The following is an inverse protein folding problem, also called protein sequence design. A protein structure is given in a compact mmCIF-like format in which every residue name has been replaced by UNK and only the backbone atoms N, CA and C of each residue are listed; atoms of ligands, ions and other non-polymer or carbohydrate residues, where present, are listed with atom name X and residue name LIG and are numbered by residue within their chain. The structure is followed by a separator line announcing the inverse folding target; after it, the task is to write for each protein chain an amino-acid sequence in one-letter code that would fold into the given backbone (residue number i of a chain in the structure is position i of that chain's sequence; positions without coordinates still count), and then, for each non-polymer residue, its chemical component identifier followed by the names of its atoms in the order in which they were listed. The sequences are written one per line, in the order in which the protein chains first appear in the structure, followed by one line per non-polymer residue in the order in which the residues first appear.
data_IF_125975058261
#
_entry.id   IF_125975058261
#
_cell.length_a   1.000
_cell.length_b   1.000
_cell.length_c   1.000
_cell.angle_alpha   90.00
_cell.angle_beta   90.00
_cell.angle_gamma   90.00
#
_symmetry.space_group_name_H-M   'P 1'
#
loop_
_entity.id
_entity.type
_entity.pdbx_description
1 polymer ?
#
# COMPACT_ATOMS: atom_id res chain seq x y z
N UNK A 1 -26.39 21.00 -39.95
CA UNK A 1 -25.74 20.55 -38.60
C UNK A 1 -25.19 19.30 -38.22
N UNK A 2 -23.82 19.35 -38.70
CA UNK A 2 -22.92 17.92 -38.64
C UNK A 2 -22.79 17.84 -37.16
N UNK A 3 -22.91 16.58 -36.60
CA UNK A 3 -22.27 16.23 -35.34
C UNK A 3 -20.82 16.56 -35.03
N UNK A 4 -20.45 17.41 -33.91
CA UNK A 4 -19.55 17.18 -33.96
C UNK A 4 -18.50 15.70 -33.03
N UNK A 5 -17.27 15.60 -33.61
CA UNK A 5 -16.80 14.57 -32.94
C UNK A 5 -15.93 14.56 -31.92
N UNK A 6 -16.86 13.09 -31.05
CA UNK A 6 -16.43 13.24 -29.50
C UNK A 6 -14.53 13.22 -29.27
N UNK A 7 -14.56 13.93 -28.58
CA UNK A 7 -13.50 14.38 -27.54
C UNK A 7 -12.64 12.99 -27.65
N UNK A 8 -10.84 12.78 -28.53
CA UNK A 8 -10.38 11.90 -28.51
C UNK A 8 -9.81 11.90 -26.70
N UNK A 9 -10.25 10.77 -26.45
CA UNK A 9 -9.31 10.23 -25.01
C UNK A 9 -7.70 10.40 -25.58
N UNK A 10 -6.67 10.92 -25.04
CA UNK A 10 -5.62 10.58 -25.10
C UNK A 10 -5.09 8.99 -24.84
N UNK A 11 -5.11 8.22 -26.14
CA UNK A 11 -4.46 6.97 -26.30
C UNK A 11 -3.12 6.94 -25.74
N UNK A 12 -3.26 6.81 -24.45
CA UNK A 12 -1.47 7.11 -24.36
C UNK A 12 -0.79 5.79 -24.60
N UNK A 13 0.04 5.27 -25.71
CA UNK A 13 0.01 4.34 -26.22
C UNK A 13 1.74 4.09 -25.38
N UNK A 14 1.80 4.45 -24.23
CA UNK A 14 3.12 4.30 -23.48
C UNK A 14 3.11 2.87 -23.06
N UNK A 15 4.11 1.94 -23.55
CA UNK A 15 4.41 0.49 -22.83
C UNK A 15 3.93 0.50 -21.51
N UNK A 16 3.05 -0.31 -20.85
CA UNK A 16 3.28 -0.35 -19.71
C UNK A 16 4.41 -0.86 -18.76
N UNK A 17 4.94 0.05 -18.03
CA UNK A 17 6.13 -0.69 -16.86
C UNK A 17 5.91 -1.32 -15.78
N UNK A 18 6.31 -2.04 -15.42
CA UNK A 18 6.30 -3.01 -14.23
C UNK A 18 6.71 -1.87 -13.04
N UNK A 19 7.53 -0.99 -12.89
CA UNK A 19 7.44 -0.01 -12.10
C UNK A 19 6.35 1.33 -11.69
N UNK A 20 5.56 1.30 -12.74
CA UNK A 20 3.93 2.28 -12.76
C UNK A 20 3.41 1.73 -10.86
N UNK A 21 4.01 0.48 -11.00
CA UNK A 21 3.30 -0.36 -9.64
C UNK A 21 4.19 -0.81 -9.12
N UNK A 22 5.01 -0.77 -9.33
CA UNK A 22 6.11 -1.85 -8.35
C UNK A 22 6.18 -3.13 -8.18
N UNK A 23 6.92 -4.13 -7.81
CA UNK A 23 7.04 -5.39 -7.41
C UNK A 23 6.39 -6.09 -6.06
N UNK A 24 5.69 -6.79 -6.59
CA UNK A 24 5.18 -7.62 -5.02
C UNK A 24 5.93 -8.93 -4.93
N UNK A 25 6.41 -8.66 -3.15
CA UNK A 25 7.74 -9.99 -2.83
C UNK A 25 7.20 -10.30 -1.58
N UNK A 26 5.70 -10.73 -1.26
CA UNK A 26 5.70 -10.45 0.46
C UNK A 26 5.99 -11.48 1.21
N UNK A 27 6.89 -12.11 0.54
CA UNK A 27 7.61 -13.08 1.59
C UNK A 27 9.68 -12.66 1.01
N UNK A 28 9.63 -11.49 0.59
CA UNK A 28 10.85 -10.77 1.18
C UNK A 28 11.77 -10.63 1.96
N UNK A 29 12.79 -12.07 2.61
CA UNK A 29 13.40 -11.73 4.08
C UNK A 29 13.52 -10.44 4.37
N UNK A 30 13.22 -10.27 5.45
CA UNK A 30 13.89 -9.49 6.45
C UNK A 30 15.36 -9.62 6.91
N UNK A 31 16.12 -8.47 6.64
CA UNK A 31 17.52 -8.58 7.08
C UNK A 31 17.77 -6.98 7.08
N UNK A 32 19.17 -6.80 7.97
CA UNK A 32 20.02 -5.29 7.88
C UNK A 32 19.51 -4.19 6.87
N UNK A 33 20.02 -5.22 5.70
CA UNK A 33 19.99 -4.62 4.37
C UNK A 33 18.47 -4.19 4.22
N UNK A 34 17.69 -5.15 4.43
CA UNK A 34 15.67 -5.31 3.65
C UNK A 34 14.98 -5.15 4.78
N UNK A 35 15.29 -4.18 5.80
CA UNK A 35 14.40 -3.99 7.10
C UNK A 35 13.03 -3.88 6.83
N UNK A 36 12.45 -4.76 8.11
CA UNK A 36 10.80 -4.93 8.09
C UNK A 36 9.95 -3.78 7.65
N UNK A 37 9.18 -3.92 6.55
CA UNK A 37 8.51 -2.39 6.04
C UNK A 37 7.26 -3.25 4.82
N UNK A 38 6.34 -2.37 5.05
CA UNK A 38 5.47 -3.01 3.84
C UNK A 38 5.85 -2.94 2.38
N UNK A 39 7.05 -1.67 2.05
CA UNK A 39 7.65 -1.65 1.05
C UNK A 39 9.43 -1.20 1.16
N UNK A 40 10.01 -1.52 0.10
CA UNK A 40 11.18 -0.80 0.14
C UNK A 40 12.19 -0.73 -1.28
N UNK A 41 12.83 0.61 -1.70
CA UNK A 41 13.61 0.23 -2.49
C UNK A 41 14.59 -0.31 -2.79
N UNK A 42 14.62 -1.30 -3.82
CA UNK A 42 16.02 -2.12 -3.77
C UNK A 42 16.05 -1.81 -5.38
N UNK A 43 17.74 -1.45 -5.92
CA UNK A 43 18.22 -1.30 -7.02
C UNK A 43 17.05 -0.30 -7.61
N UNK A 44 16.90 0.68 -7.19
CA UNK A 44 15.80 1.67 -7.93
C UNK A 44 14.26 0.61 -8.06
N UNK A 45 14.09 -0.41 -8.00
CA UNK A 45 12.91 -0.82 -8.07
C UNK A 45 11.99 -0.56 -6.42
N UNK A 46 10.60 -0.21 -6.81
CA UNK A 46 9.91 -0.41 -5.64
C UNK A 46 9.30 -2.04 -5.42
N UNK A 47 9.74 -2.47 -4.32
CA UNK A 47 9.62 -4.00 -3.76
C UNK A 47 8.60 -3.81 -2.84
N UNK A 48 7.15 -4.38 -2.80
CA UNK A 48 6.08 -3.89 -1.86
C UNK A 48 6.21 -5.45 -1.07
N UNK A 49 5.94 -5.83 0.64
CA UNK A 49 5.60 -6.59 1.03
C UNK A 49 4.46 -6.52 1.30
N UNK A 50 3.19 -5.70 1.31
CA UNK A 50 2.04 -5.54 1.62
C UNK A 50 1.02 -5.72 0.71
N UNK A 51 0.21 -6.87 0.87
CA UNK A 51 -1.11 -6.71 -0.35
C UNK A 51 -1.52 -5.40 -0.54
N UNK A 52 -2.16 -4.86 0.67
CA UNK A 52 -3.08 -3.69 0.73
C UNK A 52 -2.50 -3.12 0.19
N UNK A 53 -1.47 -2.22 0.14
CA UNK A 53 -0.23 -1.66 -0.53
C UNK A 53 -0.48 -1.54 -1.96
N UNK A 54 0.14 -3.04 -1.99
CA UNK A 54 -0.07 -3.11 -3.75
C UNK A 54 -1.36 -3.39 -4.23
N UNK A 55 -2.19 -3.75 -3.72
CA UNK A 55 -3.55 -3.24 -4.72
C UNK A 55 -3.87 -1.97 -5.11
N UNK A 56 -3.93 -0.88 -3.46
CA UNK A 56 -4.11 0.17 -3.84
C UNK A 56 -3.21 1.27 -5.12
N UNK A 57 -2.03 1.01 -5.64
CA UNK A 57 -1.16 0.90 -6.81
C UNK A 57 -1.81 0.17 -8.10
N UNK A 58 -1.93 -0.70 -7.74
CA UNK A 58 -2.88 -1.03 -8.97
C UNK A 58 -4.17 -1.13 -9.29
N UNK A 59 -5.06 -0.36 -8.80
CA UNK A 59 -5.96 0.52 -8.77
C UNK A 59 -6.26 1.97 -8.64
N UNK A 60 -4.78 2.16 -8.47
CA UNK A 60 -4.70 3.88 -9.22
C UNK A 60 -3.96 3.40 -10.70
N UNK A 61 -2.81 2.34 -10.95
CA UNK A 61 -2.60 2.42 -12.40
C UNK A 61 -4.18 1.90 -13.60
N UNK A 62 -4.44 1.11 -12.47
CA UNK A 62 -5.65 0.70 -13.92
C UNK A 62 -6.70 2.08 -13.91
N UNK A 63 -6.89 3.23 -13.26
CA UNK A 63 -7.40 3.95 -13.71
C UNK A 63 -6.42 5.23 -14.61
N UNK A 64 -5.24 4.90 -14.40
CA UNK A 64 -4.44 5.89 -15.55
C UNK A 64 -4.39 5.40 -16.85
N UNK A 65 -4.17 4.09 -17.04
CA UNK A 65 -3.91 2.88 -18.04
C UNK A 65 -4.80 2.75 -18.58
N UNK A 66 -6.19 1.87 -17.61
CA UNK A 66 -7.17 1.22 -18.24
C UNK A 66 -6.77 -0.63 -17.58
N UNK A 67 -7.59 -1.25 -17.42
CA UNK A 67 -8.29 -2.04 -16.90
C UNK A 67 -7.25 -3.57 -17.73
N UNK A 68 -7.34 -3.42 -19.00
CA UNK A 68 -7.07 -4.41 -20.14
C UNK A 68 -5.46 -4.74 -19.75
N UNK A 69 -4.68 -3.52 -20.03
CA UNK A 69 -3.29 -3.20 -20.07
C UNK A 69 -2.97 -3.50 -18.22
N UNK A 70 -3.53 -3.08 -17.34
CA UNK A 70 -3.13 -3.56 -16.02
C UNK A 70 -2.88 -5.10 -15.82
N UNK A 71 -4.02 -5.74 -16.29
CA UNK A 71 -4.33 -7.13 -16.03
C UNK A 71 -3.81 -7.97 -16.82
N UNK A 72 -3.12 -7.63 -18.08
CA UNK A 72 -2.12 -8.20 -19.03
C UNK A 72 -0.64 -8.55 -18.56
N UNK A 73 -0.55 -7.28 -17.79
CA UNK A 73 0.98 -7.16 -17.24
C UNK A 73 1.18 -7.34 -15.68
N UNK A 74 0.12 -7.20 -15.05
CA UNK A 74 0.31 -7.53 -13.49
C UNK A 74 1.09 -8.63 -12.97
N UNK A 75 0.71 -9.99 -13.75
CA UNK A 75 1.55 -11.37 -13.62
C UNK A 75 3.18 -11.39 -13.53
N UNK A 76 3.80 -9.98 -14.00
CA UNK A 76 4.66 -9.58 -14.62
C UNK A 76 5.32 -8.59 -13.29
N UNK A 77 4.47 -8.20 -12.10
CA UNK A 77 4.99 -7.84 -10.87
C UNK A 77 4.97 -8.75 -9.72
N UNK A 78 4.81 -9.44 -9.88
CA UNK A 78 4.79 -10.74 -8.76
C UNK A 78 6.11 -11.69 -8.99
N UNK A 79 6.69 -11.91 -7.82
CA UNK A 79 7.72 -12.34 -7.14
C UNK A 79 7.71 -12.97 -6.00
N UNK A 80 8.80 -14.28 -5.46
CA UNK A 80 8.70 -15.29 -4.36
C UNK A 80 7.48 -15.87 -4.63
N UNK A 81 6.79 -16.14 -3.46
CA UNK A 81 5.33 -16.78 -3.16
C UNK A 81 4.33 -16.29 -4.27
N UNK A 82 4.11 -14.82 -4.21
CA UNK A 82 3.20 -14.48 -4.93
C UNK A 82 3.24 -14.93 -6.36
N UNK A 83 4.92 -15.03 -7.08
CA UNK A 83 4.68 -15.89 -8.75
C UNK A 83 4.60 -17.09 -8.24
N UNK A 84 5.22 -17.78 -7.36
CA UNK A 84 4.26 -19.24 -7.37
C UNK A 84 3.23 -19.50 -7.60
N UNK A 85 2.13 -18.83 -6.58
CA UNK A 85 0.76 -18.86 -6.38
C UNK A 85 0.16 -18.25 -7.42
N UNK A 86 0.91 -17.64 -8.49
CA UNK A 86 0.29 -17.22 -9.71
C UNK A 86 0.11 -18.67 -10.88
N UNK A 87 1.65 -18.97 -10.80
CA UNK A 87 2.06 -19.67 -12.03
C UNK A 87 1.83 -21.09 -11.28
N UNK A 88 1.89 -21.65 -10.34
CA UNK A 88 1.75 -22.91 -9.66
C UNK A 88 0.71 -23.45 -8.85
N UNK A 89 -0.28 -22.15 -7.93
CA UNK A 89 -0.81 -22.19 -6.97
C UNK A 89 -2.57 -21.79 -7.95
N UNK A 90 -2.16 -21.48 -9.03
CA UNK A 90 -3.90 -21.40 -9.62
C UNK A 90 -4.12 -22.42 -10.56
N UNK A 91 -5.28 -23.17 -10.99
CA UNK A 91 -5.10 -23.58 -11.96
C UNK A 91 -5.72 -22.94 -13.45
N UNK A 92 -5.54 -23.54 -14.32
CA UNK A 92 -5.59 -22.74 -15.76
C UNK A 92 -7.03 -21.88 -16.07
N UNK A 93 -7.69 -22.29 -15.98
CA UNK A 93 -9.13 -22.18 -15.68
C UNK A 93 -9.23 -20.44 -15.21
N UNK A 94 -8.83 -20.41 -14.05
CA UNK A 94 -8.89 -19.57 -12.61
C UNK A 94 -7.72 -18.24 -13.65
N UNK A 95 -6.35 -18.61 -14.07
CA UNK A 95 -5.63 -17.61 -14.17
C UNK A 95 -6.02 -17.15 -16.19
N UNK A 96 -7.16 -17.97 -16.55
CA UNK A 96 -8.06 -17.45 -18.04
C UNK A 96 -8.90 -16.67 -17.75
N UNK A 97 -9.88 -17.07 -16.42
CA UNK A 97 -11.07 -15.86 -15.79
C UNK A 97 -10.42 -14.54 -15.40
N UNK A 98 -9.03 -14.97 -14.83
CA UNK A 98 -8.40 -13.34 -14.55
C UNK A 98 -7.95 -12.98 -16.14
N UNK A 99 -7.83 -13.39 -17.12
CA UNK A 99 -7.49 -12.57 -18.15
C UNK A 99 -8.61 -11.71 -18.37
N UNK A 100 -9.66 -12.48 -18.69
CA UNK A 100 -10.84 -12.58 -19.44
C UNK A 100 -11.99 -11.13 -18.29
N UNK A 101 -11.96 -11.86 -17.31
CA UNK A 101 -13.04 -10.92 -16.21
C UNK A 101 -12.80 -9.87 -15.30
N UNK A 102 -13.21 -9.35 -14.50
CA UNK A 102 -12.94 -8.11 -13.87
C UNK A 102 -11.85 -8.22 -13.16
N UNK A 103 -10.79 -7.46 -12.75
CA UNK A 103 -9.34 -7.21 -12.20
C UNK A 103 -9.87 -7.32 -10.70
N UNK A 104 -10.98 -6.69 -10.33
CA UNK A 104 -11.46 -7.02 -8.81
C UNK A 104 -11.35 -8.18 -8.40
N UNK A 105 -11.65 -9.80 -9.01
CA UNK A 105 -11.87 -10.90 -8.89
C UNK A 105 -10.34 -11.34 -8.56
N UNK A 106 -9.17 -11.04 -9.21
CA UNK A 106 -8.30 -11.03 -9.07
C UNK A 106 -7.35 -10.58 -7.96
N UNK A 107 -7.76 -9.28 -7.97
CA UNK A 107 -6.95 -8.57 -6.46
C UNK A 107 -7.67 -9.14 -5.23
N UNK A 108 -8.92 -9.71 -5.25
CA UNK A 108 -9.90 -10.35 -3.89
C UNK A 108 -9.13 -11.54 -3.42
N UNK A 109 -8.26 -12.12 -5.10
CA UNK A 109 -7.87 -13.78 -4.70
C UNK A 109 -6.46 -13.34 -4.00
N UNK A 110 -5.81 -12.32 -4.48
CA UNK A 110 -4.17 -11.58 -4.02
C UNK A 110 -4.78 -11.14 -2.54
N UNK A 111 -6.01 -10.71 -2.22
CA UNK A 111 -6.08 -10.60 -0.32
C UNK A 111 -6.28 -11.88 -0.22
N UNK A 112 -6.79 -12.47 -0.30
CA UNK A 112 -7.30 -13.68 0.12
C UNK A 112 -5.90 -14.49 0.49
N UNK A 113 -4.97 -14.46 -0.48
CA UNK A 113 -4.12 -15.37 -0.37
C UNK A 113 -2.83 -14.69 0.31
N UNK A 114 -2.61 -13.48 0.51
CA UNK A 114 -1.52 -12.77 1.02
C UNK A 114 -1.44 -11.56 2.20
N UNK A 115 -2.73 -11.75 2.21
CA UNK A 115 -3.52 -10.42 3.49
C UNK A 115 -2.44 -11.14 5.02
N UNK A 116 -2.21 -9.98 5.55
CA UNK A 116 -1.18 -10.10 6.88
C UNK A 116 -2.87 -10.65 7.97
N UNK A 117 -2.43 -11.80 9.00
CA UNK A 117 -3.38 -11.40 9.79
C UNK A 117 -3.73 -10.63 10.34
N UNK A 118 -5.07 -10.85 10.71
CA UNK A 118 -5.49 -9.32 11.38
C UNK A 118 -4.41 -9.02 12.84
N UNK A 119 -4.54 -10.03 13.96
CA UNK A 119 -3.77 -10.42 15.30
C UNK A 119 -2.15 -9.93 14.58
N UNK A 120 -1.71 -9.87 13.74
CA UNK A 120 -0.39 -9.60 13.65
C UNK A 120 -0.07 -8.47 13.25
N UNK A 121 -1.12 -7.77 12.39
CA UNK A 121 -0.87 -6.30 11.99
C UNK A 121 -1.23 -5.74 13.56
N UNK A 122 -2.69 -5.47 14.32
CA UNK A 122 -2.65 -4.95 15.63
C UNK A 122 -1.54 -5.06 16.72
N UNK A 123 -0.97 -6.64 16.74
CA UNK A 123 0.52 -6.43 17.45
C UNK A 123 1.31 -5.64 17.18
N UNK A 124 2.20 -5.53 15.57
CA UNK A 124 2.80 -4.69 15.06
C UNK A 124 2.29 -3.41 15.54
N UNK A 125 0.73 -2.81 15.34
CA UNK A 125 0.29 -1.63 15.85
C UNK A 125 0.90 -1.28 16.99
N UNK A 126 0.92 -1.81 18.17
CA UNK A 126 0.57 -1.81 19.11
C UNK A 126 2.60 -1.86 19.92
N UNK A 127 3.55 -2.21 18.64
CA UNK A 127 4.36 -2.04 19.09
C UNK A 127 4.91 -0.50 18.26
N UNK A 128 4.52 -0.22 17.44
CA UNK A 128 5.24 1.20 16.83
C UNK A 128 4.58 2.33 17.69
N UNK A 129 6.25 3.22 18.09
CA UNK A 129 6.11 4.52 19.01
C UNK A 129 7.13 5.30 18.40
N UNK A 130 7.19 6.42 18.30
CA UNK A 130 8.21 7.69 17.52
C UNK A 130 8.49 8.19 18.93
N UNK A 131 9.84 8.04 19.67
CA UNK A 131 10.14 8.22 20.63
C UNK A 131 11.08 9.31 20.37
N UNK A 132 11.41 10.23 21.33
CA UNK A 132 12.85 10.78 21.16
C UNK A 132 14.09 10.63 21.13
N UNK A 133 14.16 9.41 21.10
CA UNK A 133 15.43 8.88 20.56
C UNK A 133 15.44 8.51 18.70
N UNK A 134 14.42 8.72 18.06
CA UNK A 134 14.09 8.72 16.61
C UNK A 134 14.14 10.18 16.44
N UNK A 135 13.45 11.44 17.06
CA UNK A 135 13.45 12.60 16.77
C UNK A 135 15.14 13.36 16.64
N UNK A 136 15.54 12.48 17.75
CA UNK A 136 16.96 12.69 18.00
C UNK A 136 18.53 12.08 17.20
N UNK A 137 18.02 11.56 16.74
CA UNK A 137 18.58 10.81 15.45
C UNK A 137 17.57 11.35 13.57
N UNK A 138 16.82 12.18 14.37
CA UNK A 138 16.31 12.59 12.65
C UNK A 138 15.48 11.70 12.49
N UNK A 139 14.82 11.03 12.49
CA UNK A 139 13.92 9.69 12.03
C UNK A 139 12.84 10.23 11.43
N UNK A 140 12.40 10.45 10.01
CA UNK A 140 11.36 11.32 9.74
C UNK A 140 9.95 10.72 10.32
N UNK A 141 9.44 11.63 11.00
CA UNK A 141 8.13 11.53 11.17
C UNK A 141 7.17 11.46 10.78
N UNK A 142 7.03 12.10 9.05
CA UNK A 142 5.93 11.66 8.66
C UNK A 142 5.86 10.33 7.84
N UNK A 143 7.30 9.68 7.47
CA UNK A 143 6.80 8.01 7.32
C UNK A 143 6.86 7.09 8.42
N UNK A 144 6.96 7.48 10.19
CA UNK A 144 6.48 7.29 10.99
C UNK A 144 4.77 7.44 11.15
N UNK A 145 4.06 8.22 10.78
CA UNK A 145 2.74 8.26 10.42
C UNK A 145 2.25 7.52 9.54
N UNK A 146 2.74 8.18 8.33
CA UNK A 146 1.88 6.89 7.08
C UNK A 146 2.73 5.22 7.83
N UNK A 147 3.70 4.92 7.89
CA UNK A 147 3.35 4.05 8.86
C UNK A 147 2.64 2.85 9.73
N UNK A 148 2.45 4.23 10.53
CA UNK A 148 0.98 3.60 11.26
C UNK A 148 0.09 3.67 10.73
N UNK A 149 -0.52 4.16 10.03
CA UNK A 149 -1.97 4.43 9.44
C UNK A 149 -2.13 2.92 8.73
N UNK A 150 -1.18 2.88 8.02
CA UNK A 150 -0.83 1.58 7.43
C UNK A 150 -1.08 0.48 7.80
N UNK A 151 -0.51 0.08 8.83
CA UNK A 151 -0.27 -0.87 9.92
C UNK A 151 -1.79 -1.00 10.78
N UNK A 152 -2.20 0.85 11.13
CA UNK A 152 -3.96 0.15 11.68
C UNK A 152 -5.05 -0.31 10.38
N UNK A 153 -4.75 -0.11 9.20
CA UNK A 153 -5.78 -0.56 8.44
C UNK A 153 -5.49 -1.83 8.24
N UNK A 154 -4.16 -2.60 7.94
CA UNK A 154 -4.14 -3.98 7.93
C UNK A 154 -5.15 -4.46 9.09
N UNK A 155 -4.60 -3.95 10.54
CA UNK A 155 -5.36 -4.22 11.53
C UNK A 155 -6.81 -4.06 11.72
N UNK A 156 -7.76 -3.45 10.17
CA UNK A 156 -8.71 -3.13 10.46
C UNK A 156 -9.27 -1.58 10.79
N UNK A 157 -8.49 -0.87 11.54
CA UNK A 157 -9.01 0.24 12.02
C UNK A 157 -8.70 0.74 10.31
N UNK A 158 -10.05 1.52 10.44
CA UNK A 158 -10.16 2.54 9.04
C UNK A 158 -10.63 4.18 9.50
N UNK A 159 -10.74 4.01 10.50
CA UNK A 159 -11.55 5.44 10.78
C UNK A 159 -10.38 6.48 11.14
N UNK A 160 -10.34 7.45 10.56
CA UNK A 160 -9.81 8.75 10.98
C UNK A 160 -9.35 8.97 12.68
N UNK A 161 -10.27 9.37 12.80
CA UNK A 161 -10.68 9.99 14.26
C UNK A 161 -9.67 8.74 15.01
N UNK A 162 -10.26 7.11 14.88
CA UNK A 162 -9.41 6.57 15.53
C UNK A 162 -7.76 6.50 15.39
N UNK A 163 -7.45 6.57 13.91
CA UNK A 163 -5.82 6.83 13.24
C UNK A 163 -5.36 7.99 14.36
N UNK A 164 -6.01 9.05 14.53
CA UNK A 164 -5.49 10.11 15.20
C UNK A 164 -5.05 10.22 16.46
N UNK A 165 -5.59 9.32 16.74
CA UNK A 165 -6.28 9.03 18.33
C UNK A 165 -4.94 7.97 19.10
N UNK A 166 -5.08 7.29 18.32
CA UNK A 166 -3.90 6.10 18.22
C UNK A 166 -2.70 6.86 18.27
N UNK A 167 -2.52 7.67 17.11
CA UNK A 167 -0.96 7.92 16.56
C UNK A 167 -0.63 9.00 18.08
N UNK A 168 -1.50 10.03 18.17
CA UNK A 168 -1.22 10.83 18.96
C UNK A 168 -0.26 10.14 20.55
N UNK A 169 -1.54 8.89 20.99
CA UNK A 169 -0.69 8.38 21.88
C UNK A 169 0.29 7.39 21.52
N UNK A 170 0.78 7.15 20.36
CA UNK A 170 2.18 6.33 20.14
C UNK A 170 3.47 7.54 20.16
N UNK A 171 3.38 8.33 20.01
CA UNK A 171 4.25 9.80 20.08
C UNK A 171 4.69 10.03 21.58
N UNK A 172 6.04 10.07 21.38
CA UNK A 172 6.10 10.67 22.47
C UNK A 172 6.13 11.95 23.51
N UNK A 173 5.53 12.27 24.83
CA UNK A 173 4.75 13.24 25.01
C UNK A 173 5.38 14.42 25.12
N UNK A 174 6.50 14.41 25.36
CA UNK A 174 7.51 15.64 25.39
C UNK A 174 7.53 16.11 23.27
N UNK A 175 7.52 15.21 22.87
CA UNK A 175 7.18 16.01 21.54
C UNK A 175 5.97 16.33 20.84
N UNK A 176 5.03 16.42 21.49
CA UNK A 176 3.67 16.73 22.10
C UNK A 176 3.64 17.95 22.40
N UNK A 177 5.08 19.00 22.93
CA UNK A 177 4.56 20.38 23.90
C UNK A 177 3.96 20.56 22.98
N UNK A 178 2.81 21.44 23.03
CA UNK A 178 1.73 22.72 22.31
C UNK A 178 1.25 21.95 21.31
N UNK A 179 1.11 20.91 21.03
CA UNK A 179 -0.11 19.98 20.15
C UNK A 179 -1.28 19.51 21.22
N UNK A 180 -2.10 19.83 20.63
CA UNK A 180 -3.41 19.52 21.31
C UNK A 180 -3.66 18.09 20.58
N UNK A 181 -4.48 17.27 21.64
CA UNK A 181 -4.72 16.24 21.28
C UNK A 181 -6.04 16.48 20.39
N UNK A 182 -5.90 15.45 18.97
CA UNK A 182 -7.04 15.48 17.64
C UNK A 182 -8.42 15.52 18.26
N UNK A 183 -9.26 16.54 17.88
CA UNK A 183 -10.64 16.27 17.84
C UNK A 183 -11.19 15.28 17.13
N UNK A 184 -12.57 15.57 17.18
CA UNK A 184 -13.46 14.59 15.80
C UNK A 184 -13.35 15.23 14.59
N UNK A 185 -13.01 16.69 14.70
CA UNK A 185 -12.95 17.28 13.58
C UNK A 185 -11.45 17.56 12.86
N UNK A 186 -10.79 17.13 13.65
CA UNK A 186 -9.16 17.02 13.22
C UNK A 186 -8.70 16.35 12.04
N UNK A 187 -8.03 16.85 10.59
CA UNK A 187 -8.14 16.00 9.68
C UNK A 187 -6.57 15.39 9.70
N UNK A 188 -6.28 14.47 8.86
CA UNK A 188 -4.94 14.26 9.45
C UNK A 188 -3.64 15.30 8.41
N UNK A 189 -4.54 16.30 7.70
CA UNK A 189 -2.98 16.81 7.30
C UNK A 189 -2.66 18.15 8.02
N UNK A 190 -3.90 18.73 9.37
CA UNK A 190 -3.70 19.30 9.95
C UNK A 190 -3.05 18.97 11.42
N UNK A 191 -3.12 17.79 11.49
CA UNK A 191 -2.70 17.20 12.93
C UNK A 191 -0.71 16.74 12.01
N UNK A 192 -0.87 16.30 11.05
CA UNK A 192 0.72 15.84 10.30
C UNK A 192 1.55 17.49 10.21
N UNK A 193 0.60 18.30 9.73
CA UNK A 193 1.30 19.98 9.50
C UNK A 193 1.25 20.76 11.01
N UNK A 194 1.28 19.92 12.22
CA UNK A 194 1.45 20.35 13.39
C UNK A 194 2.83 19.58 14.59
N UNK A 195 3.13 18.31 13.54
CA UNK A 195 4.71 17.14 14.16
C UNK A 195 6.08 17.58 13.71
#
# INVERSE_FOLDING_TARGET
PRPKPAKNRPTNNGHFHTHEIGLFYPDLPVTAAQPEGDWIHIGGNLVIRSVDFYIDRVKNCVKIRGEDIVKLNLPQTLRGAASEWYNIGLDEALRDDYRVGSIDRLLESLIASFKEPTTDALDRLMRLEYSLADAAARVDITGFVYSFIRTARAGSINDTGAHLSFLYAKIDPLLLVGIPAPGPHTTMDQFVGQL
#
